data_IF_732991195656
#
_entry.id   IF_732991195656
#
_cell.length_a   1.000
_cell.length_b   1.000
_cell.length_c   1.000
_cell.angle_alpha   90.00
_cell.angle_beta   90.00
_cell.angle_gamma   90.00
#
_symmetry.space_group_name_H-M   'P 1'
#
loop_
_entity.id
_entity.type
_entity.pdbx_description
1 polymer ?
#
# COMPACT_ATOMS: atom_id res chain seq x y z
N UNK A 1 -3.67 42.21 16.54
CA UNK A 1 -2.41 42.14 16.10
C UNK A 1 -1.78 40.59 17.26
N UNK A 2 -2.05 40.73 18.47
CA UNK A 2 -1.33 39.51 18.91
C UNK A 2 -1.61 38.35 18.37
N UNK A 3 -2.19 37.64 18.01
CA UNK A 3 -1.89 36.14 17.42
C UNK A 3 -1.21 36.00 16.59
N UNK A 4 -1.19 36.98 14.97
CA UNK A 4 0.07 37.33 14.44
C UNK A 4 1.26 37.37 14.86
N UNK A 5 1.69 38.05 16.02
CA UNK A 5 2.96 38.30 16.70
C UNK A 5 3.31 36.77 17.31
N UNK A 6 2.27 36.20 17.72
CA UNK A 6 2.31 35.30 18.61
C UNK A 6 2.83 33.66 17.75
N UNK A 7 2.20 33.81 16.36
CA UNK A 7 2.34 32.89 15.41
C UNK A 7 3.71 33.18 14.73
N UNK A 8 4.35 34.11 14.50
CA UNK A 8 5.55 34.47 14.11
C UNK A 8 6.58 34.01 14.97
N UNK A 9 6.29 34.50 16.32
CA UNK A 9 7.22 33.96 17.20
C UNK A 9 7.32 32.20 17.02
N UNK A 10 6.19 31.63 17.20
CA UNK A 10 6.28 30.51 17.30
C UNK A 10 6.65 29.30 16.26
N UNK A 11 6.66 29.79 15.12
CA UNK A 11 7.80 29.69 13.31
C UNK A 11 8.78 30.34 13.35
N UNK A 12 9.62 30.99 14.80
CA UNK A 12 10.85 31.68 14.38
C UNK A 12 11.36 32.60 13.48
N UNK A 13 9.99 33.15 12.61
CA UNK A 13 10.48 33.65 11.49
C UNK A 13 10.51 35.16 11.93
N UNK A 14 11.11 35.93 11.38
CA UNK A 14 11.32 37.25 11.42
C UNK A 14 10.12 37.95 9.57
N UNK A 15 9.88 39.10 9.96
CA UNK A 15 8.54 39.92 9.28
C UNK A 15 8.90 39.47 7.40
N UNK A 16 9.77 39.85 7.11
CA UNK A 16 10.31 39.94 5.66
C UNK A 16 10.17 38.71 5.06
N UNK A 17 10.49 37.31 6.10
CA UNK A 17 10.93 36.14 5.52
C UNK A 17 9.11 35.55 5.37
N UNK A 18 8.30 36.56 5.80
CA UNK A 18 6.74 36.22 5.12
C UNK A 18 6.35 36.03 3.72
N UNK A 19 6.79 35.65 2.48
CA UNK A 19 6.47 35.97 1.00
C UNK A 19 5.09 36.25 0.79
N UNK A 20 4.39 35.94 1.14
CA UNK A 20 2.78 35.61 0.76
C UNK A 20 1.61 35.89 2.31
N UNK A 21 0.93 36.85 1.99
CA UNK A 21 -0.25 36.96 3.02
C UNK A 21 -1.87 36.82 2.40
N UNK A 22 -2.18 35.41 2.61
CA UNK A 22 -3.58 34.75 2.24
C UNK A 22 -4.43 35.34 3.37
N UNK A 23 -5.61 36.44 2.73
CA UNK A 23 -6.71 35.89 3.80
C UNK A 23 -7.89 34.90 3.51
N UNK A 24 -8.12 34.43 4.89
CA UNK A 24 -9.14 33.24 4.94
C UNK A 24 -11.12 33.57 5.88
N UNK A 25 -11.95 33.16 5.22
CA UNK A 25 -13.04 34.02 6.13
C UNK A 25 -13.18 35.26 6.05
N UNK A 26 -15.05 35.49 5.66
CA UNK A 26 -15.77 36.85 5.88
C UNK A 26 -15.10 38.16 6.31
N UNK A 27 -14.85 37.61 8.00
CA UNK A 27 -14.33 38.85 8.63
C UNK A 27 -13.04 39.91 8.23
N UNK A 28 -11.85 38.83 7.17
CA UNK A 28 -10.97 39.65 6.43
C UNK A 28 -11.45 41.09 5.28
N UNK A 29 -12.68 40.79 5.22
CA UNK A 29 -13.58 41.90 4.15
C UNK A 29 -13.16 43.07 4.71
N UNK A 30 -12.92 43.30 5.93
CA UNK A 30 -13.16 44.47 6.99
C UNK A 30 -11.72 45.40 6.39
N UNK A 31 -12.09 46.71 5.93
CA UNK A 31 -10.78 47.43 5.38
C UNK A 31 -9.73 47.62 7.04
N UNK A 32 -10.45 47.96 7.74
CA UNK A 32 -9.43 47.69 8.58
C UNK A 32 -8.60 47.14 9.41
N UNK A 33 -9.09 45.70 9.07
CA UNK A 33 -8.03 44.45 9.40
C UNK A 33 -7.10 44.75 8.56
N UNK A 34 -7.44 44.69 7.01
CA UNK A 34 -6.65 44.62 5.87
C UNK A 34 -5.15 45.45 6.10
N UNK A 35 -5.80 46.85 6.81
CA UNK A 35 -4.68 47.72 6.85
C UNK A 35 -3.94 47.22 7.79
N UNK A 36 -4.16 46.91 9.18
CA UNK A 36 -3.52 46.50 10.26
C UNK A 36 -2.75 45.30 9.86
N UNK A 37 -2.45 44.78 8.80
CA UNK A 37 -1.89 43.29 8.49
C UNK A 37 -1.20 44.45 7.76
N UNK A 38 -1.34 44.90 6.98
CA UNK A 38 -0.46 45.51 5.27
C UNK A 38 0.55 46.93 6.59
N UNK A 39 0.30 46.97 7.85
CA UNK A 39 1.13 48.03 8.17
C UNK A 39 1.77 47.00 9.36
N UNK A 40 1.58 46.15 9.52
CA UNK A 40 2.34 44.69 10.13
C UNK A 40 3.59 44.72 9.37
N UNK A 41 3.61 44.14 8.68
CA UNK A 41 4.42 43.38 7.55
C UNK A 41 4.45 44.70 6.62
N UNK A 42 5.29 45.74 6.91
CA UNK A 42 5.95 47.03 5.74
C UNK A 42 5.48 47.06 5.09
N UNK A 43 4.08 47.23 4.70
CA UNK A 43 3.17 47.54 3.41
C UNK A 43 2.79 46.32 2.74
N UNK A 44 3.17 45.05 3.05
CA UNK A 44 3.39 43.78 2.05
C UNK A 44 1.57 43.96 1.19
N UNK A 45 1.99 43.34 -0.08
CA UNK A 45 0.16 43.28 -0.60
C UNK A 45 -0.35 42.16 0.55
N UNK A 46 -1.35 41.78 0.31
CA UNK A 46 -2.46 40.71 0.66
C UNK A 46 -3.10 40.30 -0.28
N UNK A 47 -2.96 39.18 -0.83
CA UNK A 47 -3.16 37.95 -1.38
C UNK A 47 -4.77 38.29 -1.78
N UNK A 48 -5.20 38.69 -2.96
CA UNK A 48 -6.65 38.86 -3.08
C UNK A 48 -7.79 37.91 -4.14
N UNK A 49 -6.35 36.69 -4.75
CA UNK A 49 -6.62 35.83 -5.87
C UNK A 49 -7.52 34.25 -5.15
N UNK A 50 -7.37 34.34 -4.09
CA UNK A 50 -7.97 33.28 -3.35
C UNK A 50 -9.36 33.71 -2.89
N UNK A 51 -10.57 33.08 -2.95
CA UNK A 51 -11.69 33.09 -2.67
C UNK A 51 -11.89 32.32 -1.10
N UNK A 52 -11.90 33.93 -0.23
CA UNK A 52 -12.13 33.75 1.16
C UNK A 52 -12.96 32.73 2.04
N UNK A 53 -13.64 32.17 1.26
CA UNK A 53 -15.38 31.66 1.84
C UNK A 53 -15.17 30.21 1.27
N UNK A 54 -14.76 29.74 -0.08
CA UNK A 54 -14.52 28.78 -0.22
C UNK A 54 -13.06 27.66 0.05
N UNK A 55 -11.72 28.90 0.15
CA UNK A 55 -10.49 28.09 0.33
C UNK A 55 -10.05 26.87 1.27
N UNK A 56 -11.19 26.79 2.23
CA UNK A 56 -11.48 26.12 3.64
C UNK A 56 -11.80 24.78 2.86
N UNK A 57 -12.95 24.96 1.85
CA UNK A 57 -13.81 23.50 1.72
C UNK A 57 -12.49 23.03 0.67
N UNK A 58 -12.27 23.83 -0.43
CA UNK A 58 -11.30 23.08 -1.09
C UNK A 58 -10.37 22.63 -0.51
N UNK A 59 -9.83 23.30 0.53
CA UNK A 59 -7.92 22.58 1.37
C UNK A 59 -8.97 20.87 1.71
N UNK A 60 -9.95 21.20 2.20
CA UNK A 60 -10.32 19.86 3.11
C UNK A 60 -11.25 18.59 2.08
N UNK A 61 -11.57 19.21 1.01
CA UNK A 61 -11.55 17.65 -0.26
C UNK A 61 -10.61 17.52 -0.72
N UNK A 62 -9.41 18.66 -0.94
CA UNK A 62 -8.13 17.88 -1.45
C UNK A 62 -7.46 16.75 -0.43
N UNK A 63 -7.44 17.25 0.79
CA UNK A 63 -7.07 16.07 1.83
C UNK A 63 -7.67 15.05 1.92
N UNK A 64 -9.19 14.95 2.26
CA UNK A 64 -10.33 13.78 1.96
C UNK A 64 -9.62 13.36 0.49
N UNK A 65 -9.26 13.78 -0.72
CA UNK A 65 -9.23 13.28 -1.87
C UNK A 65 -7.51 12.10 -1.71
N UNK A 66 -6.83 13.13 -1.00
CA UNK A 66 -5.56 12.42 -1.24
C UNK A 66 -5.61 10.76 -0.16
N UNK A 67 -6.51 11.43 1.46
CA UNK A 67 -6.42 10.09 1.43
C UNK A 67 -7.36 8.87 1.54
N UNK A 68 -8.42 9.11 0.34
CA UNK A 68 -8.85 8.14 -0.46
C UNK A 68 -8.27 7.36 -1.38
N UNK A 69 -7.73 8.41 -2.10
CA UNK A 69 -5.98 7.49 -2.78
C UNK A 69 -5.17 6.63 -2.10
N UNK A 70 -4.76 7.63 -1.11
CA UNK A 70 -3.52 6.30 -0.17
C UNK A 70 -4.14 5.08 0.04
N UNK A 71 -6.04 5.14 0.39
CA UNK A 71 -6.65 4.01 0.81
C UNK A 71 -6.42 3.19 -0.49
N UNK A 72 -7.18 3.55 -1.42
CA UNK A 72 -6.90 2.87 -2.68
C UNK A 72 -5.75 2.11 -3.42
N UNK A 73 -4.30 2.87 -3.00
CA UNK A 73 -3.62 2.62 -3.36
C UNK A 73 -3.01 1.46 -2.24
N UNK A 74 -2.88 1.61 -1.22
CA UNK A 74 -2.66 0.66 -0.29
C UNK A 74 -3.53 -0.78 -0.66
N UNK A 75 -5.11 -1.18 -1.02
CA UNK A 75 -5.53 -1.93 -1.39
C UNK A 75 -4.93 -2.37 -2.65
N UNK A 76 -4.63 -1.72 -3.86
CA UNK A 76 -4.00 -2.27 -5.39
C UNK A 76 -2.39 -3.37 -4.72
N UNK A 77 -1.60 -2.14 -3.67
CA UNK A 77 -0.62 -2.90 -3.38
C UNK A 77 -0.90 -4.04 -2.47
N UNK A 78 -1.65 -4.69 -1.41
CA UNK A 78 -2.09 -5.83 -0.88
C UNK A 78 -2.50 -6.57 -2.15
N UNK A 79 -3.53 -6.40 -2.98
CA UNK A 79 -3.81 -7.59 -4.01
C UNK A 79 -2.89 -8.06 -4.38
N UNK A 80 -1.84 -6.92 -4.86
CA UNK A 80 -0.66 -7.30 -5.94
C UNK A 80 0.32 -8.00 -5.38
N UNK A 81 0.71 -7.99 -3.94
CA UNK A 81 1.23 -8.95 -2.97
C UNK A 81 0.69 -10.08 -2.65
N UNK A 82 -0.74 -10.31 -2.71
CA UNK A 82 -1.31 -12.01 -2.66
C UNK A 82 -1.76 -11.88 -3.70
N UNK A 83 -1.32 -11.54 -5.16
CA UNK A 83 -1.21 -12.38 -6.37
C UNK A 83 0.04 -13.16 -6.54
N UNK A 84 1.09 -12.08 -6.11
CA UNK A 84 2.46 -12.58 -6.51
C UNK A 84 3.00 -13.29 -5.51
N UNK A 85 2.44 -13.72 -4.57
CA UNK A 85 2.88 -14.57 -3.51
C UNK A 85 2.15 -15.77 -4.32
N UNK A 86 1.11 -15.56 -4.43
CA UNK A 86 0.52 -17.26 -5.38
C UNK A 86 1.07 -18.25 -6.30
N UNK A 87 1.67 -16.63 -7.29
CA UNK A 87 2.27 -17.24 -8.69
C UNK A 87 3.90 -17.73 -8.23
N UNK A 88 4.33 -16.80 -6.94
CA UNK A 88 5.95 -17.39 -6.79
C UNK A 88 6.15 -18.58 -5.99
N UNK A 89 4.74 -18.86 -5.46
CA UNK A 89 4.69 -20.47 -4.98
C UNK A 89 4.24 -21.63 -5.63
N UNK A 90 3.37 -21.06 -6.72
CA UNK A 90 3.25 -22.02 -8.27
C UNK A 90 4.98 -22.04 -8.55
N UNK A 91 5.35 -21.40 -9.07
CA UNK A 91 6.72 -21.34 -9.34
C UNK A 91 7.72 -22.06 -8.76
N UNK A 92 7.70 -21.56 -7.95
CA UNK A 92 8.58 -22.71 -6.34
C UNK A 92 8.43 -23.58 -6.55
N UNK A 93 7.14 -24.41 -6.48
CA UNK A 93 7.16 -25.66 -6.21
C UNK A 93 7.23 -26.75 -7.91
N UNK A 94 6.53 -25.77 -9.00
CA UNK A 94 7.59 -26.08 -10.35
C UNK A 94 8.82 -26.52 -10.37
N UNK A 95 8.85 -25.99 -9.93
CA UNK A 95 11.12 -25.73 -9.47
C UNK A 95 11.44 -27.04 -9.24
N UNK A 96 10.39 -27.52 -7.78
CA UNK A 96 10.94 -28.04 -7.08
C UNK A 96 11.09 -30.11 -7.72
N UNK A 97 9.75 -30.01 -8.06
CA UNK A 97 9.49 -31.54 -8.78
C UNK A 97 10.00 -31.55 -10.03
N UNK A 98 10.42 -30.59 -10.57
CA UNK A 98 11.45 -31.19 -12.22
C UNK A 98 12.82 -30.77 -11.96
N UNK A 99 13.38 -30.61 -10.72
CA UNK A 99 14.77 -30.53 -10.16
C UNK A 99 14.90 -32.11 -9.27
N UNK A 100 16.07 -32.41 -10.37
CA UNK A 100 16.37 -33.52 -10.18
C UNK A 100 17.36 -34.03 -8.43
N UNK A 101 18.11 -32.59 -8.27
CA UNK A 101 18.76 -32.33 -6.47
C UNK A 101 17.76 -31.87 -5.64
N UNK A 102 16.60 -31.64 -6.27
CA UNK A 102 14.67 -31.29 -5.20
C UNK A 102 14.25 -32.81 -5.06
N UNK A 103 13.51 -32.67 -5.68
CA UNK A 103 12.00 -33.58 -5.26
C UNK A 103 11.74 -34.26 -6.12
N UNK A 104 12.52 -34.24 -7.81
CA UNK A 104 12.24 -34.76 -8.81
C UNK A 104 11.89 -36.55 -8.88
N UNK A 105 13.27 -36.93 -8.21
CA UNK A 105 13.92 -37.93 -8.50
C UNK A 105 13.14 -38.83 -7.08
N UNK A 106 12.62 -37.99 -5.77
CA UNK A 106 11.95 -38.43 -4.94
C UNK A 106 10.68 -38.99 -4.75
N UNK A 107 10.04 -37.99 -5.65
CA UNK A 107 8.51 -38.31 -6.06
C UNK A 107 8.08 -39.45 -6.86
N UNK A 108 6.99 -40.24 -6.47
CA UNK A 108 6.56 -41.19 -7.25
C UNK A 108 5.38 -40.24 -8.73
N UNK A 109 5.17 -41.23 -9.38
CA UNK A 109 4.42 -40.29 -10.73
C UNK A 109 2.95 -40.12 -10.00
N UNK A 110 2.25 -40.56 -9.47
CA UNK A 110 0.56 -39.85 -8.70
C UNK A 110 1.05 -38.60 -8.49
N UNK A 111 1.96 -38.54 -7.09
CA UNK A 111 2.27 -37.55 -6.94
C UNK A 111 2.58 -36.69 -7.46
N UNK A 112 3.67 -36.43 -8.33
CA UNK A 112 4.23 -35.36 -9.52
C UNK A 112 2.91 -35.24 -10.59
N UNK A 113 2.09 -35.43 -10.49
CA UNK A 113 1.06 -35.58 -11.43
C UNK A 113 0.25 -34.79 -10.95
N UNK A 114 -0.42 -34.98 -9.65
CA UNK A 114 -1.15 -34.57 -8.79
C UNK A 114 -0.52 -32.80 -8.66
N UNK A 115 0.80 -32.90 -8.17
CA UNK A 115 1.15 -31.28 -8.00
C UNK A 115 1.33 -30.39 -9.72
N UNK A 116 1.65 -31.27 -10.40
CA UNK A 116 1.94 -30.45 -11.58
C UNK A 116 0.34 -30.17 -12.19
N UNK A 117 -0.62 -30.97 -11.65
CA UNK A 117 -2.03 -30.55 -12.74
C UNK A 117 -2.33 -29.49 -11.90
N UNK A 118 -2.28 -29.79 -10.57
CA UNK A 118 -2.53 -28.08 -9.09
C UNK A 118 -2.22 -27.22 -9.63
N UNK A 119 -0.71 -27.13 -9.74
CA UNK A 119 0.06 -25.87 -10.31
C UNK A 119 -0.28 -24.99 -11.39
N UNK A 120 -0.73 -26.16 -12.33
CA UNK A 120 -1.32 -25.84 -13.87
C UNK A 120 -2.48 -25.25 -14.00
N UNK A 121 -3.36 -25.49 -13.14
CA UNK A 121 -4.64 -25.33 -13.12
C UNK A 121 -4.52 -24.02 -12.33
N UNK A 122 -3.83 -23.38 -10.66
CA UNK A 122 -3.43 -22.35 -10.17
C UNK A 122 -3.08 -21.21 -11.25
N UNK A 123 -1.88 -21.25 -11.92
CA UNK A 123 -1.86 -20.88 -12.86
C UNK A 123 -2.62 -20.25 -13.89
N UNK A 124 -3.25 -20.94 -14.70
CA UNK A 124 -4.33 -20.83 -15.60
C UNK A 124 -5.75 -19.86 -14.88
N UNK A 125 -5.50 -20.04 -13.71
CA UNK A 125 -6.61 -19.36 -12.67
C UNK A 125 -6.45 -17.91 -12.72
N UNK A 126 -4.75 -17.72 -12.27
CA UNK A 126 -3.92 -16.33 -12.20
C UNK A 126 -4.19 -15.54 -13.73
N UNK A 127 -4.44 -16.26 -14.86
CA UNK A 127 -4.37 -15.51 -15.87
C UNK A 127 -5.87 -14.80 -16.41
N UNK A 128 -6.43 -15.85 -15.69
CA UNK A 128 -8.41 -15.75 -16.10
C UNK A 128 -8.57 -14.60 -14.92
N UNK A 129 -7.74 -14.49 -13.88
CA UNK A 129 -8.19 -13.44 -12.77
C UNK A 129 -7.15 -12.60 -12.27
N UNK A 130 -7.41 -11.98 -13.38
CA UNK A 130 -5.86 -10.80 -12.75
C UNK A 130 -6.28 -9.44 -12.28
N UNK A 131 -8.05 -9.72 -11.86
CA UNK A 131 -8.75 -8.63 -11.12
C UNK A 131 -9.39 -9.26 -9.56
N UNK A 132 -9.47 -10.27 -9.67
CA UNK A 132 -9.22 -11.03 -8.00
C UNK A 132 -9.49 -9.92 -7.01
N UNK A 133 -10.47 -10.09 -6.01
CA UNK A 133 -9.86 -9.77 -4.53
C UNK A 133 -8.84 -10.22 -3.97
N UNK A 134 -8.12 -9.51 -2.87
CA UNK A 134 -6.74 -10.21 -2.47
C UNK A 134 -7.24 -11.99 -1.60
N UNK A 135 -8.78 -11.77 -1.27
CA UNK A 135 -9.31 -13.02 -0.27
C UNK A 135 -9.23 -14.26 -1.19
N UNK A 136 -8.99 -13.49 -2.78
CA UNK A 136 -9.46 -14.80 -3.77
C UNK A 136 -8.23 -15.51 -4.00
N UNK A 137 -7.23 -14.76 -3.94
CA UNK A 137 -6.00 -14.84 -4.15
C UNK A 137 -5.39 -15.75 -2.80
N UNK A 138 -5.45 -15.35 -1.53
CA UNK A 138 -5.32 -16.19 -0.54
C UNK A 138 -6.08 -17.13 0.04
N UNK A 139 -7.24 -17.36 -0.83
CA UNK A 139 -7.68 -18.66 -0.93
C UNK A 139 -7.15 -19.93 -2.22
N UNK A 140 -7.25 -19.12 -2.92
CA UNK A 140 -6.38 -19.93 -4.15
C UNK A 140 -5.12 -20.81 -3.85
N UNK A 141 -3.97 -20.18 -2.81
CA UNK A 141 -3.09 -20.36 -2.84
C UNK A 141 -3.13 -21.20 -1.17
N UNK A 142 -4.21 -21.71 -0.51
CA UNK A 142 -4.43 -22.60 0.28
C UNK A 142 -4.95 -23.71 -0.16
N UNK A 143 -5.49 -23.55 -1.58
CA UNK A 143 -6.06 -24.83 -2.11
C UNK A 143 -4.87 -25.23 -2.48
N UNK A 144 -3.82 -24.91 -3.33
CA UNK A 144 -2.68 -25.20 -3.92
C UNK A 144 -2.01 -25.96 -2.38
N UNK A 145 -1.47 -25.33 -1.62
CA UNK A 145 -0.81 -25.64 -0.30
C UNK A 145 -1.43 -26.79 0.25
N UNK A 146 -2.72 -26.91 0.46
CA UNK A 146 -4.09 -28.02 0.84
C UNK A 146 -3.54 -29.78 -0.15
N UNK A 147 -3.06 -29.00 -1.30
CA UNK A 147 -2.95 -30.20 -2.31
C UNK A 147 -1.13 -30.84 -2.07
N UNK A 148 -0.48 -29.96 -2.25
CA UNK A 148 0.98 -29.76 -2.18
C UNK A 148 1.60 -30.55 -1.30
N UNK A 149 1.54 -29.38 0.16
CA UNK A 149 2.00 -29.80 1.38
C UNK A 149 2.05 -31.41 2.00
N UNK A 150 0.61 -32.31 1.93
CA UNK A 150 0.87 -33.34 2.35
C UNK A 150 1.67 -34.27 1.65
N UNK A 151 2.01 -34.14 0.30
CA UNK A 151 2.83 -34.93 -0.48
C UNK A 151 3.74 -34.42 -0.38
N UNK A 152 4.47 -33.29 -0.32
CA UNK A 152 6.05 -32.63 0.34
C UNK A 152 6.25 -33.26 1.91
N UNK A 153 5.49 -33.44 2.78
CA UNK A 153 5.59 -33.79 3.98
C UNK A 153 6.24 -34.82 3.76
N UNK A 154 5.35 -35.90 3.34
CA UNK A 154 5.79 -37.27 2.74
C UNK A 154 6.81 -37.91 2.44
N UNK A 155 7.49 -36.81 0.75
CA UNK A 155 8.54 -37.19 0.65
C UNK A 155 9.94 -36.52 1.50
N UNK A 156 9.80 -35.74 2.12
CA UNK A 156 10.82 -35.08 3.37
C UNK A 156 10.97 -36.51 4.30
N UNK A 157 10.14 -37.23 4.50
CA UNK A 157 9.56 -37.98 5.76
C UNK A 157 10.59 -39.18 5.18
N UNK A 158 10.01 -39.54 4.05
CA UNK A 158 10.66 -40.91 3.36
C UNK A 158 12.55 -41.02 2.91
N UNK A 159 12.72 -39.32 3.07
CA UNK A 159 13.32 -38.89 2.28
C UNK A 159 15.11 -38.58 3.46
N UNK A 160 14.68 -38.63 4.52
CA UNK A 160 15.35 -38.57 5.83
C UNK A 160 15.70 -36.96 5.81
N UNK A 161 15.54 -36.08 5.30
CA UNK A 161 15.78 -34.36 5.66
C UNK A 161 14.60 -33.99 6.35
N UNK A 162 15.24 -33.45 7.46
CA UNK A 162 14.53 -32.14 8.34
C UNK A 162 13.48 -31.01 7.40
N UNK A 163 12.85 -31.00 7.86
CA UNK A 163 12.02 -30.07 7.75
C UNK A 163 12.03 -28.62 7.02
N UNK A 164 12.71 -28.18 6.22
CA UNK A 164 12.63 -26.98 5.89
C UNK A 164 11.75 -26.19 5.77
N UNK A 165 11.18 -25.55 6.56
CA UNK A 165 9.73 -24.93 6.28
C UNK A 165 9.31 -23.77 5.38
N UNK A 166 8.82 -24.35 4.71
CA UNK A 166 8.28 -23.92 3.21
C UNK A 166 7.26 -22.79 3.65
N UNK A 167 8.48 -21.49 3.70
CA UNK A 167 7.36 -19.91 4.07
C UNK A 167 6.61 -19.54 3.05
N UNK A 168 5.82 -20.55 2.46
CA UNK A 168 4.53 -19.75 1.72
C UNK A 168 4.14 -18.53 2.37
N UNK A 169 3.44 -17.22 2.34
CA UNK A 169 3.06 -16.25 3.45
C UNK A 169 3.98 -16.25 4.39
N UNK A 170 5.04 -15.06 4.30
CA UNK A 170 4.96 -13.89 5.35
C UNK A 170 3.60 -13.39 5.45
N UNK A 171 2.85 -13.47 6.01
CA UNK A 171 1.63 -12.50 6.32
C UNK A 171 2.11 -11.15 6.92
N UNK A 172 2.79 -10.16 5.60
CA UNK A 172 3.28 -8.98 5.97
C UNK A 172 2.66 -7.86 6.09
N UNK A 173 1.75 -8.07 6.62
CA UNK A 173 0.51 -7.63 7.66
C UNK A 173 0.94 -6.82 8.50
N UNK A 174 2.40 -6.53 8.42
CA UNK A 174 2.64 -5.64 9.69
C UNK A 174 2.92 -4.34 9.58
N UNK A 175 1.22 -3.46 9.94
CA UNK A 175 1.70 -2.20 10.24
C UNK A 175 2.89 -1.39 10.56
N UNK A 176 3.43 -0.88 9.24
CA UNK A 176 4.19 0.24 9.77
C UNK A 176 3.88 1.72 9.89
N UNK A 177 2.90 2.34 10.54
CA UNK A 177 3.14 3.48 10.67
C UNK A 177 2.66 5.08 9.91
#
# INVERSE_FOLDING_TARGET
MEPVKKAMKDAGLEKHQIEEIVLIGGSNRIPKVQQLLKDYFDGKELNKHINPDEAVAYGAAMVKEAEEFAKEDKKVKERTNARNSLETYIYNMKNQINDEDKLADKLDLDEKDRIETTTKEALEWLDDNQNAKKEDYKDKIKEVEVACNPIITAVYQRSGGESGGMSGYADDDNDEL
#
